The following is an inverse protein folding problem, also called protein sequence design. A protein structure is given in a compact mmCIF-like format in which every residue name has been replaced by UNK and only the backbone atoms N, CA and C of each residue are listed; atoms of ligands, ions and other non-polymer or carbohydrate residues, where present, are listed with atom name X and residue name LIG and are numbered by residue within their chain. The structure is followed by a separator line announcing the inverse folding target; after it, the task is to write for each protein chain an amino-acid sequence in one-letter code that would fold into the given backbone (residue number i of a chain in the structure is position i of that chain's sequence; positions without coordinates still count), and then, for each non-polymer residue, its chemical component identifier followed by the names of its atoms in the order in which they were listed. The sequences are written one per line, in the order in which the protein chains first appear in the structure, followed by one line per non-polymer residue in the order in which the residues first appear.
data_IF_728968635566
#
_entry.id   IF_728968635566
#
_cell.length_a   1.000
_cell.length_b   1.000
_cell.length_c   1.000
_cell.angle_alpha   90.00
_cell.angle_beta   90.00
_cell.angle_gamma   90.00
#
_symmetry.space_group_name_H-M   'P 1'
#
loop_
_entity.id
_entity.type
_entity.pdbx_description
1 polymer ?
#
# COMPACT_ATOMS: atom_id res chain seq x y z
N UNK A 1 -18.68 14.71 4.46
CA UNK A 1 -17.44 14.82 3.63
C UNK A 1 -16.68 13.31 4.33
N UNK A 2 -15.97 12.54 3.63
CA UNK A 2 -15.29 11.43 4.23
C UNK A 2 -14.27 11.57 4.32
N UNK A 3 -13.57 11.27 5.58
CA UNK A 3 -12.67 10.90 5.85
C UNK A 3 -11.44 9.50 5.55
N UNK A 4 -10.94 9.69 4.67
CA UNK A 4 -10.08 8.41 4.82
C UNK A 4 -9.19 8.12 5.58
N UNK A 5 -9.35 7.34 6.44
CA UNK A 5 -8.63 6.93 7.18
C UNK A 5 -7.40 5.85 7.02
N UNK A 6 -5.94 6.01 7.14
CA UNK A 6 -5.09 5.40 7.26
C UNK A 6 -4.90 4.67 8.57
N UNK A 7 -4.88 3.31 8.07
CA UNK A 7 -4.71 2.43 9.10
C UNK A 7 -3.57 2.12 9.34
N UNK A 8 -2.82 1.98 10.77
CA UNK A 8 -1.60 1.58 11.10
C UNK A 8 -1.80 0.43 12.00
N UNK A 9 -1.55 -0.41 11.93
CA UNK A 9 -1.45 -1.78 12.67
C UNK A 9 -0.94 -1.66 14.17
N UNK A 10 -1.76 -1.51 15.55
CA UNK A 10 -1.49 -2.32 16.60
C UNK A 10 -2.27 -3.27 16.50
N UNK A 11 -2.15 -4.57 17.28
CA UNK A 11 -3.13 -5.31 17.27
C UNK A 11 -3.00 -5.42 19.21
N UNK A 12 -4.10 -5.33 19.22
CA UNK A 12 -4.62 -5.68 20.87
C UNK A 12 -5.20 -6.82 21.02
N UNK A 13 -4.41 -8.06 21.58
CA UNK A 13 -5.56 -9.12 21.77
C UNK A 13 -5.12 -9.14 23.08
N UNK A 14 -6.35 -9.68 24.31
CA UNK A 14 -6.19 -10.21 25.40
C UNK A 14 -6.38 -8.99 26.44
N UNK A 15 -7.30 -9.92 27.28
CA UNK A 15 -7.62 -9.60 28.36
C UNK A 15 -7.15 -9.83 29.85
N UNK A 16 -7.41 -9.09 30.53
CA UNK A 16 -7.05 -9.45 31.85
C UNK A 16 -7.63 -9.11 33.30
N UNK A 17 -8.63 -9.78 33.64
CA UNK A 17 -9.55 -9.13 35.06
C UNK A 17 -8.07 -9.99 36.22
N UNK A 18 -7.60 -8.62 36.83
CA UNK A 18 -6.73 -8.93 38.33
C UNK A 18 -7.48 -8.37 38.99
N UNK A 19 -7.44 -9.01 40.20
CA UNK A 19 -8.07 -8.00 41.09
C UNK A 19 -7.04 -8.19 42.28
N UNK A 20 -6.95 -6.87 42.88
CA UNK A 20 -5.77 -6.96 44.48
C UNK A 20 -4.46 -6.86 44.23
N UNK A 21 -3.72 -5.78 45.08
CA UNK A 21 -2.32 -6.47 45.39
C UNK A 21 -1.05 -6.32 44.60
N UNK A 22 -0.17 -5.41 44.43
CA UNK A 22 0.84 -5.11 42.97
C UNK A 22 1.95 -6.34 43.02
N UNK A 23 2.66 -6.27 41.71
CA UNK A 23 3.25 -7.04 41.64
C UNK A 23 4.70 -6.55 42.40
N UNK A 24 5.89 -7.07 42.84
CA UNK A 24 7.43 -7.33 43.00
C UNK A 24 8.22 -8.08 42.06
N UNK A 25 9.17 -7.28 42.03
CA UNK A 25 10.13 -8.35 41.32
C UNK A 25 10.79 -9.43 41.94
N UNK A 26 11.10 -10.55 41.10
CA UNK A 26 11.35 -11.93 41.49
C UNK A 26 12.37 -12.07 42.78
N UNK A 27 13.13 -11.27 43.19
CA UNK A 27 14.29 -11.04 44.32
C UNK A 27 13.35 -10.01 45.73
N UNK A 28 11.99 -9.69 45.13
CA UNK A 28 11.65 -9.01 46.88
C UNK A 28 11.86 -7.45 46.89
N UNK A 29 12.84 -6.71 46.22
CA UNK A 29 13.30 -5.84 46.33
C UNK A 29 11.99 -5.04 45.68
N UNK A 30 11.61 -3.66 46.15
CA UNK A 30 10.78 -2.35 45.53
C UNK A 30 11.72 -2.03 44.23
N UNK A 31 10.73 -2.66 43.35
CA UNK A 31 10.92 -1.84 41.90
C UNK A 31 10.99 0.18 42.28
N UNK A 32 12.10 -0.04 41.92
CA UNK A 32 12.33 2.04 41.88
C UNK A 32 12.26 2.39 40.92
N UNK A 33 10.45 3.38 40.96
CA UNK A 33 10.06 3.39 39.88
C UNK A 33 10.91 5.01 39.05
N UNK A 34 12.00 4.85 39.29
CA UNK A 34 12.80 6.10 38.89
C UNK A 34 13.89 5.20 37.83
N UNK A 35 14.20 3.88 38.13
CA UNK A 35 15.22 3.30 36.91
C UNK A 35 14.47 2.86 35.16
N UNK A 36 14.78 4.00 34.40
CA UNK A 36 13.88 3.94 33.03
C UNK A 36 14.93 2.78 32.14
N UNK A 37 16.05 2.53 33.33
CA UNK A 37 17.18 2.22 31.84
C UNK A 37 16.87 0.60 31.54
N UNK A 38 15.39 -0.03 31.77
CA UNK A 38 15.45 -1.27 31.10
C UNK A 38 14.79 -1.37 30.03
N UNK A 39 14.07 0.26 29.67
CA UNK A 39 13.57 0.24 27.98
C UNK A 39 14.36 -0.12 27.17
N UNK A 40 14.99 -1.28 26.38
CA UNK A 40 15.93 -1.51 25.64
C UNK A 40 15.28 -0.56 24.32
N UNK A 41 15.47 0.50 23.91
CA UNK A 41 15.37 1.22 22.98
C UNK A 41 15.60 0.70 21.79
N UNK A 42 15.00 0.41 21.37
CA UNK A 42 14.43 -0.36 19.77
C UNK A 42 15.65 0.94 19.40
N UNK A 43 16.22 0.06 18.47
CA UNK A 43 17.14 0.96 18.13
C UNK A 43 16.31 2.07 17.16
N UNK A 44 15.84 2.98 17.15
CA UNK A 44 14.95 3.74 15.93
C UNK A 44 15.66 3.92 14.58
N UNK A 45 14.98 2.89 13.90
CA UNK A 45 15.56 2.66 12.80
C UNK A 45 15.32 4.58 11.68
N UNK A 46 16.07 5.53 11.19
CA UNK A 46 16.22 6.52 10.78
C UNK A 46 14.99 6.33 9.70
N UNK A 47 13.87 7.09 9.30
CA UNK A 47 12.84 7.34 8.09
C UNK A 47 14.15 8.20 6.88
N UNK A 48 14.65 6.81 5.93
CA UNK A 48 15.52 7.57 4.70
C UNK A 48 15.12 6.92 3.77
N UNK A 49 15.45 7.94 2.82
CA UNK A 49 14.53 7.81 1.42
C UNK A 49 16.01 7.10 0.95
N UNK A 50 15.50 5.85 0.13
CA UNK A 50 16.57 4.93 -0.83
C UNK A 50 16.09 5.12 -1.90
N UNK A 51 16.92 5.33 -3.32
CA UNK A 51 16.70 5.07 -4.44
C UNK A 51 17.43 3.16 -4.68
N UNK A 52 15.75 2.90 -5.11
CA UNK A 52 16.24 1.44 -5.23
C UNK A 52 16.49 1.48 -6.92
N UNK A 53 17.44 0.13 -7.27
CA UNK A 53 17.69 0.00 -8.73
C UNK A 53 16.73 -1.08 -8.91
N UNK A 54 16.18 -0.71 -10.27
CA UNK A 54 14.75 -1.68 -10.94
C UNK A 54 15.45 -1.81 -12.72
N UNK A 55 14.61 -3.10 -12.79
CA UNK A 55 15.17 -3.11 -14.13
C UNK A 55 13.57 -4.02 -14.81
N UNK A 56 14.05 -4.70 -15.49
CA UNK A 56 12.38 -5.18 -16.73
C UNK A 56 11.48 -4.18 -17.24
N UNK A 57 10.34 -4.60 -17.61
CA UNK A 57 9.18 -3.66 -17.96
C UNK A 57 8.79 -2.95 -17.98
N UNK A 58 9.69 -1.50 -17.39
CA UNK A 58 9.49 -0.68 -17.06
C UNK A 58 8.24 0.19 -17.09
N UNK A 59 7.32 0.82 -16.59
CA UNK A 59 6.86 1.60 -16.84
C UNK A 59 7.39 3.21 -17.45
N UNK A 60 6.62 3.95 -18.35
CA UNK A 60 6.91 5.24 -18.77
C UNK A 60 6.86 6.17 -18.04
N UNK A 61 7.70 7.16 -17.57
CA UNK A 61 7.67 8.46 -16.51
C UNK A 61 5.86 9.10 -16.56
N UNK A 62 5.10 8.62 -15.75
CA UNK A 62 3.89 8.95 -15.70
C UNK A 62 2.98 9.86 -14.44
N UNK A 63 1.87 10.60 -14.56
CA UNK A 63 1.24 11.43 -13.66
C UNK A 63 0.03 10.81 -13.33
N UNK A 64 -0.59 10.86 -12.20
CA UNK A 64 -1.96 10.81 -12.08
C UNK A 64 -2.53 9.28 -12.94
N UNK A 65 -1.40 7.99 -12.34
CA UNK A 65 -1.54 7.01 -12.10
C UNK A 65 -1.93 6.39 -10.64
N UNK A 66 -2.51 5.44 -10.59
CA UNK A 66 -2.91 4.75 -9.26
C UNK A 66 -2.13 3.48 -8.98
N UNK A 67 -2.20 3.26 -7.89
CA UNK A 67 -0.97 2.14 -7.35
C UNK A 67 -1.98 1.49 -6.27
N UNK A 68 -1.89 -0.26 -6.26
CA UNK A 68 -2.45 -0.59 -5.35
C UNK A 68 -1.47 -1.72 -4.85
N UNK A 69 -1.28 -1.98 -3.86
CA UNK A 69 -0.47 -3.22 -2.92
C UNK A 69 -1.48 -4.18 -3.14
N UNK A 70 -1.01 -5.90 -3.21
CA UNK A 70 -1.83 -7.20 -3.42
C UNK A 70 -0.84 -8.23 -3.14
N UNK A 71 -0.69 -9.42 -2.77
CA UNK A 71 0.16 -10.08 -2.52
C UNK A 71 2.05 -10.32 -2.37
N UNK A 72 2.04 -8.75 -1.79
CA UNK A 72 3.37 -8.42 -1.58
C UNK A 72 3.85 -7.69 -2.89
N UNK A 73 3.30 -7.57 -4.00
CA UNK A 73 3.41 -7.09 -5.12
C UNK A 73 2.86 -5.47 -5.16
N UNK A 74 3.17 -4.47 -6.06
CA UNK A 74 2.80 -3.36 -6.18
C UNK A 74 2.29 -3.50 -7.53
N UNK A 75 1.01 -2.94 -7.77
CA UNK A 75 0.14 -2.97 -9.29
C UNK A 75 0.17 -1.69 -9.30
N UNK A 76 0.11 -0.85 -10.72
CA UNK A 76 0.36 0.72 -11.00
C UNK A 76 -0.63 0.49 -12.32
N UNK A 77 -2.11 1.76 -12.67
CA UNK A 77 -2.74 1.46 -13.51
C UNK A 77 -2.79 3.00 -13.84
N UNK A 78 -2.86 2.75 -15.89
CA UNK A 78 -3.11 3.77 -16.11
C UNK A 78 -2.06 5.21 -15.81
N UNK A 79 -2.67 6.73 -16.25
CA UNK A 79 -1.72 7.52 -15.71
C UNK A 79 -1.53 8.34 -16.79
N UNK A 80 -1.27 9.18 -17.16
CA UNK A 80 0.11 10.28 -18.61
C UNK A 80 0.90 10.18 -18.44
N UNK A 81 1.89 9.55 -19.47
CA UNK A 81 3.64 9.82 -19.44
C UNK A 81 3.77 10.27 -21.07
N UNK A 82 4.57 11.35 -21.08
CA UNK A 82 4.97 12.01 -22.35
C UNK A 82 3.54 12.34 -23.45
N UNK A 83 2.83 13.12 -22.19
CA UNK A 83 1.76 13.55 -22.85
C UNK A 83 0.52 12.58 -23.41
N UNK A 84 1.06 11.16 -23.65
CA UNK A 84 0.11 10.11 -23.68
C UNK A 84 -0.54 9.25 -22.65
N UNK A 85 -1.75 9.72 -22.29
CA UNK A 85 -2.96 8.71 -21.16
C UNK A 85 -2.71 7.33 -21.89
N UNK A 86 -2.54 6.39 -20.79
CA UNK A 86 -1.94 4.78 -20.64
C UNK A 86 -3.52 4.00 -20.05
N UNK A 87 -4.06 2.74 -20.30
CA UNK A 87 -4.52 2.15 -19.32
C UNK A 87 -3.82 0.67 -19.42
N UNK A 88 -2.59 0.79 -19.31
CA UNK A 88 -1.94 -0.30 -19.14
C UNK A 88 -1.48 -0.76 -17.58
N UNK A 89 -1.29 -2.20 -16.93
CA UNK A 89 -0.95 -2.56 -15.87
C UNK A 89 0.20 -3.01 -15.71
N UNK A 90 1.06 -2.56 -15.01
CA UNK A 90 2.08 -2.94 -14.83
C UNK A 90 2.14 -3.74 -13.28
N UNK A 91 2.95 -4.38 -12.80
CA UNK A 91 3.12 -4.96 -11.61
C UNK A 91 4.68 -4.44 -11.08
N UNK A 92 5.09 -4.38 -10.35
CA UNK A 92 6.36 -4.07 -9.23
C UNK A 92 6.58 -5.59 -7.94
N UNK A 93 7.74 -6.03 -8.04
CA UNK A 93 7.88 -7.05 -7.18
C UNK A 93 9.41 -6.37 -6.22
N UNK A 94 8.79 -6.20 -4.94
CA UNK A 94 10.11 -4.85 -4.30
C UNK A 94 11.32 -6.17 -4.04
N UNK A 95 10.60 -7.61 -4.09
CA UNK A 95 11.96 -8.24 -3.21
C UNK A 95 12.76 -8.77 -4.44
N UNK A 96 12.44 -8.81 -5.78
CA UNK A 96 13.30 -8.95 -6.79
C UNK A 96 14.04 -7.44 -7.52
N UNK A 97 13.20 -6.45 -6.98
CA UNK A 97 13.18 -5.23 -7.73
C UNK A 97 12.92 -5.06 -9.23
N UNK A 98 12.44 -6.31 -9.51
CA UNK A 98 11.63 -6.62 -11.22
C UNK A 98 10.41 -5.70 -11.48
N UNK A 99 10.18 -5.10 -12.55
CA UNK A 99 9.21 -4.52 -12.97
C UNK A 99 8.53 -5.52 -14.56
N UNK A 100 7.11 -5.94 -14.39
CA UNK A 100 6.57 -6.66 -15.67
C UNK A 100 5.12 -5.87 -16.04
N UNK A 101 5.40 -5.49 -17.23
CA UNK A 101 3.64 -5.69 -17.92
C UNK A 101 2.91 -6.50 -17.68
N UNK A 102 1.49 -6.64 -17.29
CA UNK A 102 0.55 -7.51 -16.91
C UNK A 102 -0.65 -7.33 -18.10
N UNK A 103 -0.47 -8.09 -19.05
CA UNK A 103 -1.59 -8.57 -19.58
C UNK A 103 -2.67 -8.88 -19.42
N UNK A 104 -3.83 -8.09 -19.74
CA UNK A 104 -5.44 -7.90 -19.48
C UNK A 104 -6.27 -8.05 -20.07
N UNK A 105 -7.08 -8.82 -20.28
CA UNK A 105 -8.18 -9.29 -21.41
C UNK A 105 -9.52 -8.93 -21.00
N UNK A 106 -10.43 -9.34 -21.89
CA UNK A 106 -12.07 -8.60 -21.52
C UNK A 106 -12.45 -7.78 -21.79
N UNK A 107 -13.32 -6.93 -21.00
CA UNK A 107 -13.86 -5.65 -21.13
C UNK A 107 -12.46 -4.28 -20.53
N UNK A 108 -11.85 -4.16 -21.53
CA UNK A 108 -10.83 -3.39 -20.98
C UNK A 108 -11.11 -1.64 -20.45
N UNK A 109 -10.61 -0.75 -19.41
CA UNK A 109 -11.28 0.38 -19.23
C UNK A 109 -10.48 1.28 -20.44
N UNK A 110 -11.24 2.15 -20.83
CA UNK A 110 -10.26 3.41 -21.68
C UNK A 110 -9.07 3.64 -21.32
N UNK A 111 -7.86 4.21 -22.04
CA UNK A 111 -7.23 5.14 -21.55
C UNK A 111 -7.68 6.15 -20.35
N UNK A 112 -6.59 6.29 -18.93
CA UNK A 112 -7.20 7.51 -18.14
C UNK A 112 -6.26 8.01 -17.10
N UNK A 113 -6.66 8.99 -16.46
CA UNK A 113 -5.46 9.24 -15.46
C UNK A 113 -6.32 10.23 -14.42
N UNK A 114 -5.46 10.45 -12.82
CA UNK A 114 -6.44 10.96 -12.24
C UNK A 114 -7.77 10.02 -11.68
N UNK A 115 -8.10 8.53 -11.70
CA UNK A 115 -8.89 8.02 -11.43
C UNK A 115 -8.56 7.46 -9.57
N UNK A 116 -9.42 6.61 -9.24
CA UNK A 116 -8.97 5.94 -7.77
C UNK A 116 -9.09 4.77 -7.90
N UNK A 117 -7.92 3.59 -7.08
CA UNK A 117 -8.31 2.44 -6.79
C UNK A 117 -7.89 1.97 -5.56
N UNK A 118 -8.41 1.03 -5.42
CA UNK A 118 -8.88 0.05 -4.31
C UNK A 118 -8.51 -1.47 -4.27
N UNK A 119 -8.04 -2.27 -3.18
CA UNK A 119 -8.21 -3.53 -3.46
C UNK A 119 -9.25 -4.20 -2.45
N UNK A 120 -9.96 -4.88 -3.15
CA UNK A 120 -11.14 -5.32 -2.45
C UNK A 120 -11.01 -7.17 -2.52
N UNK A 121 -10.48 -7.87 -1.49
CA UNK A 121 -10.28 -9.41 -1.62
C UNK A 121 -9.48 -9.74 -2.69
N UNK A 122 -9.67 -9.97 -3.71
CA UNK A 122 -8.39 -10.30 -5.22
C UNK A 122 -8.47 -9.56 -6.15
N UNK A 123 -9.36 -8.41 -5.66
CA UNK A 123 -9.74 -7.56 -7.14
C UNK A 123 -8.96 -6.17 -6.64
N UNK A 124 -8.26 -5.54 -8.12
CA UNK A 124 -8.11 -4.05 -7.87
C UNK A 124 -9.56 -3.44 -8.67
N UNK A 125 -10.42 -2.32 -7.64
CA UNK A 125 -11.30 -1.61 -7.92
C UNK A 125 -10.94 -0.33 -8.66
N UNK A 126 -11.93 0.21 -9.64
CA UNK A 126 -11.22 1.66 -10.04
C UNK A 126 -12.45 2.21 -10.24
N UNK A 127 -12.13 3.35 -9.81
CA UNK A 127 -13.05 4.86 -10.24
C UNK A 127 -12.78 5.65 -11.07
N UNK A 128 -13.49 6.17 -12.22
CA UNK A 128 -13.59 7.32 -13.04
C UNK A 128 -12.21 7.85 -13.29
N UNK A 129 -11.89 9.04 -12.91
CA UNK A 129 -10.78 9.86 -13.70
C UNK A 129 -11.50 10.34 -15.07
N UNK A 130 -9.80 11.05 -15.97
CA UNK A 130 -10.41 11.86 -17.27
C UNK A 130 -9.61 11.07 -18.13
N UNK A 131 -10.58 11.04 -19.33
CA UNK A 131 -9.81 10.79 -21.05
C UNK A 131 -8.88 12.05 -20.98
N UNK A 132 -8.27 12.28 -22.22
CA UNK A 132 -7.21 12.99 -22.92
C UNK A 132 -7.82 14.40 -23.63
N UNK A 133 -8.99 14.37 -23.67
CA UNK A 133 -9.62 15.59 -24.17
C UNK A 133 -10.23 16.10 -22.93
N UNK A 134 -9.86 15.71 -21.57
CA UNK A 134 -10.33 16.32 -19.94
C UNK A 134 -11.91 15.95 -19.90
N UNK A 135 -12.56 15.43 -20.20
CA UNK A 135 -13.89 14.77 -20.15
C UNK A 135 -13.82 13.60 -18.88
N UNK A 136 -14.47 13.98 -17.96
CA UNK A 136 -14.78 13.07 -16.68
C UNK A 136 -15.32 11.54 -17.43
N UNK A 137 -14.57 10.58 -16.30
CA UNK A 137 -15.21 9.40 -16.29
C UNK A 137 -15.90 8.99 -14.93
N UNK A 138 -16.83 8.02 -15.03
CA UNK A 138 -17.67 7.37 -14.24
C UNK A 138 -18.22 5.99 -14.14
N UNK A 139 -17.33 5.29 -14.75
CA UNK A 139 -17.54 4.03 -15.17
C UNK A 139 -16.38 2.88 -13.65
N UNK A 140 -16.80 2.14 -13.67
CA UNK A 140 -16.36 1.12 -12.74
C UNK A 140 -16.00 -0.09 -13.02
N UNK A 141 -14.21 -0.06 -12.62
CA UNK A 141 -13.71 -1.89 -13.32
C UNK A 141 -13.29 -2.56 -12.05
N UNK A 142 -13.55 -3.71 -12.15
CA UNK A 142 -12.45 -4.95 -11.48
C UNK A 142 -11.75 -5.49 -12.46
N UNK A 143 -10.34 -5.72 -11.76
CA UNK A 143 -9.11 -6.36 -12.54
C UNK A 143 -8.77 -7.13 -11.29
N UNK A 144 -8.81 -8.84 -11.56
CA UNK A 144 -8.89 -10.00 -11.08
C UNK A 144 -7.30 -10.13 -10.45
N UNK A 145 -6.73 -10.03 -9.65
CA UNK A 145 -5.01 -10.37 -9.29
C UNK A 145 -4.66 -11.10 -9.27
N UNK A 146 -5.11 -12.08 -9.24
CA UNK A 146 -4.77 -13.71 -9.01
C UNK A 146 -4.68 -13.96 -10.36
N UNK A 147 -3.97 -14.75 -10.70
CA UNK A 147 -3.29 -15.02 -12.18
C UNK A 147 -4.01 -16.78 -12.48
N UNK A 148 -4.94 -17.40 -13.24
CA UNK A 148 -5.21 -18.25 -12.83
C UNK A 148 -3.49 -19.16 -13.57
#
# INVERSE_FOLDING_TARGET
AIFFRFFAFLSNVGGWTATGTGMRAENGDPLDVHDISVVKRHATIPFVWKRVSTDGQMPCPRRGHTSVVFDNKIYIFGGCGNRKISNSVFEFNPETSLWRRVECHGDLPCKRYGHTAVVYGHKMITFGGFKNNGAGLDDTYELNLVTQ
#
